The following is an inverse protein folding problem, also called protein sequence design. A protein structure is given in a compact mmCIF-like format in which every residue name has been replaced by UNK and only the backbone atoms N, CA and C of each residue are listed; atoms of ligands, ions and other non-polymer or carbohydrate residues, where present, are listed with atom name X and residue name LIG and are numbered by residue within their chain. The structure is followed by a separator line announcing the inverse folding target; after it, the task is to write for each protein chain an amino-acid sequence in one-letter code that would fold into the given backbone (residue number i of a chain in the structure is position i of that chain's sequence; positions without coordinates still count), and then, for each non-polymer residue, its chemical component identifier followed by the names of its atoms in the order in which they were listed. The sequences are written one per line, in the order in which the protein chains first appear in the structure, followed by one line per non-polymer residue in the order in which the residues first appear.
data_IF_117237331973
#
_entry.id   IF_117237331973
#
_cell.length_a   1.000
_cell.length_b   1.000
_cell.length_c   1.000
_cell.angle_alpha   90.00
_cell.angle_beta   90.00
_cell.angle_gamma   90.00
#
_symmetry.space_group_name_H-M   'P 1'
#
loop_
_entity.id
_entity.type
_entity.pdbx_description
1 polymer ?
#
# COMPACT_ATOMS: atom_id res chain seq x y z
N UNK A 1 17.26 8.23 2.54
CA UNK A 1 16.18 7.32 2.53
C UNK A 1 16.74 5.94 2.85
N UNK A 2 17.61 5.19 3.02
CA UNK A 2 18.33 3.95 3.38
C UNK A 2 19.00 3.61 4.65
N UNK A 3 19.66 4.74 4.78
CA UNK A 3 20.52 4.98 6.32
C UNK A 3 19.21 5.53 7.45
N UNK A 4 18.58 6.35 7.11
CA UNK A 4 17.84 7.36 7.66
C UNK A 4 16.29 6.81 7.73
N UNK A 5 15.99 5.85 7.24
CA UNK A 5 14.34 5.41 7.06
C UNK A 5 13.44 6.06 5.58
N UNK A 6 12.69 5.01 4.95
CA UNK A 6 12.11 6.24 4.06
C UNK A 6 10.41 6.76 4.77
N UNK A 7 10.13 6.09 6.26
CA UNK A 7 9.29 7.29 6.38
C UNK A 7 9.59 8.19 7.66
N UNK A 8 10.50 8.80 7.48
CA UNK A 8 11.37 10.15 8.19
C UNK A 8 11.10 11.37 7.54
N UNK A 9 11.07 12.20 8.27
CA UNK A 9 11.16 13.47 8.18
C UNK A 9 11.30 14.03 6.57
N UNK A 10 13.07 13.62 6.62
CA UNK A 10 13.71 14.26 5.60
C UNK A 10 14.19 13.17 4.61
N UNK A 11 13.29 12.61 4.83
CA UNK A 11 12.96 11.25 3.10
C UNK A 11 11.72 11.98 2.67
N UNK A 12 10.97 12.34 3.67
CA UNK A 12 9.73 12.69 2.97
C UNK A 12 9.49 13.75 2.47
N UNK A 13 10.43 14.72 2.86
CA UNK A 13 10.61 16.13 2.32
C UNK A 13 11.40 16.02 0.76
N UNK A 14 12.39 14.62 0.70
CA UNK A 14 12.87 14.77 -0.17
C UNK A 14 11.76 13.99 -1.33
N UNK A 15 11.14 13.37 -1.22
CA UNK A 15 9.62 12.50 -1.86
C UNK A 15 8.75 13.69 -2.15
N UNK A 16 8.11 14.76 -1.27
CA UNK A 16 7.46 15.51 -1.75
C UNK A 16 7.99 16.53 -2.65
N UNK A 17 9.19 16.61 -2.71
CA UNK A 17 10.28 18.08 -3.44
C UNK A 17 10.28 17.13 -5.00
N UNK A 18 10.42 15.75 -4.81
CA UNK A 18 10.44 15.01 -6.44
C UNK A 18 9.21 15.02 -7.00
N UNK A 19 7.72 14.76 -6.48
CA UNK A 19 6.72 14.99 -6.69
C UNK A 19 6.38 16.02 -7.16
N UNK A 20 6.77 17.03 -6.46
CA UNK A 20 6.49 18.53 -7.08
C UNK A 20 7.24 19.12 -8.13
N UNK A 21 8.82 18.85 -7.99
CA UNK A 21 9.20 19.21 -9.43
C UNK A 21 9.17 18.19 -10.61
N UNK A 22 9.46 17.47 -10.31
CA UNK A 22 8.80 16.41 -11.49
C UNK A 22 7.73 15.70 -12.30
N UNK A 23 6.72 15.52 -11.33
CA UNK A 23 5.80 15.19 -11.82
C UNK A 23 4.03 16.13 -11.63
N UNK A 24 4.57 17.75 -11.02
CA UNK A 24 3.60 18.66 -10.75
C UNK A 24 3.85 19.56 -12.34
N UNK A 25 4.79 20.01 -12.07
CA UNK A 25 5.71 21.54 -12.74
C UNK A 25 6.32 20.87 -13.89
N UNK A 26 6.42 19.71 -14.14
CA UNK A 26 7.31 19.73 -15.49
C UNK A 26 6.57 18.59 -16.22
N UNK A 27 5.85 18.95 -17.26
CA UNK A 27 5.38 17.88 -18.49
C UNK A 27 6.56 17.22 -19.28
N UNK A 28 7.68 17.41 -19.20
CA UNK A 28 8.89 16.19 -19.92
C UNK A 28 9.60 15.43 -18.96
N UNK A 29 10.06 16.11 -17.25
CA UNK A 29 10.43 15.11 -16.81
C UNK A 29 9.54 13.34 -16.44
N UNK A 30 8.03 13.48 -17.04
CA UNK A 30 7.61 12.30 -17.03
C UNK A 30 8.62 11.22 -17.40
N UNK A 31 9.02 11.06 -18.61
CA UNK A 31 10.02 10.39 -19.53
C UNK A 31 11.00 10.04 -18.45
N UNK A 32 11.38 10.44 -17.93
CA UNK A 32 13.37 10.74 -17.22
C UNK A 32 12.34 9.63 -15.59
N UNK A 33 10.91 10.24 -15.09
CA UNK A 33 10.29 9.08 -14.00
C UNK A 33 10.39 7.52 -14.60
N UNK A 34 9.86 7.87 -15.52
CA UNK A 34 9.62 6.43 -16.20
C UNK A 34 10.92 5.38 -16.04
N UNK A 35 12.11 6.31 -16.33
CA UNK A 35 13.26 5.63 -16.24
C UNK A 35 13.42 4.84 -15.08
N UNK A 36 13.18 5.73 -13.54
CA UNK A 36 14.15 5.83 -12.26
C UNK A 36 13.88 4.16 -11.95
N UNK A 37 13.25 3.09 -12.16
CA UNK A 37 13.16 1.75 -11.86
C UNK A 37 14.22 1.19 -11.92
N UNK A 38 14.69 1.94 -13.56
CA UNK A 38 15.99 1.18 -14.37
C UNK A 38 17.20 1.25 -14.33
N UNK A 39 17.59 2.61 -13.27
CA UNK A 39 18.64 3.40 -13.09
C UNK A 39 18.94 2.98 -11.25
N UNK A 40 17.95 2.89 -10.79
CA UNK A 40 17.90 3.14 -9.61
C UNK A 40 16.89 2.26 -9.07
N UNK A 41 16.59 0.89 -8.95
CA UNK A 41 15.69 0.49 -8.49
C UNK A 41 15.39 0.18 -6.94
N UNK A 42 16.63 0.32 -6.03
CA UNK A 42 16.51 0.07 -4.59
C UNK A 42 15.63 1.50 -4.54
N UNK A 43 15.90 2.59 -5.32
CA UNK A 43 15.77 4.20 -4.84
C UNK A 43 14.25 4.30 -5.31
N UNK A 44 13.84 3.87 -6.30
CA UNK A 44 12.28 3.83 -7.08
C UNK A 44 11.51 3.01 -5.90
N UNK A 45 12.35 1.88 -5.10
CA UNK A 45 11.50 1.02 -4.14
C UNK A 45 10.74 2.10 -2.71
N UNK A 46 12.43 2.98 -2.32
CA UNK A 46 12.05 3.38 -1.27
C UNK A 46 11.12 4.94 -1.70
N UNK A 47 11.22 5.23 -2.37
CA UNK A 47 10.49 6.54 -3.02
C UNK A 47 9.36 6.32 -3.00
N UNK A 48 8.54 4.51 -3.66
CA UNK A 48 7.25 4.69 -3.77
C UNK A 48 6.97 4.26 -2.02
N UNK A 49 7.66 3.57 -0.86
CA UNK A 49 7.37 3.42 0.49
C UNK A 49 7.33 4.89 0.98
N UNK A 50 8.29 6.19 0.75
CA UNK A 50 7.57 7.66 0.95
C UNK A 50 6.51 8.34 0.63
N UNK A 51 6.33 8.07 -0.85
CA UNK A 51 5.27 8.52 -1.54
C UNK A 51 3.69 8.29 -1.05
N UNK A 52 3.92 6.53 -0.59
CA UNK A 52 2.71 6.11 -0.26
C UNK A 52 2.27 6.25 0.93
N UNK A 53 3.27 6.56 2.12
CA UNK A 53 3.52 7.75 3.59
C UNK A 53 2.60 9.24 3.48
N UNK A 54 3.36 10.03 2.63
CA UNK A 54 2.46 11.03 1.83
C UNK A 54 1.10 11.07 1.54
N UNK A 55 0.37 10.52 0.79
CA UNK A 55 -0.76 10.24 -0.25
C UNK A 55 -1.49 8.76 0.81
N UNK A 56 -3.15 9.33 0.38
CA UNK A 56 -4.14 8.10 1.31
C UNK A 56 -3.40 7.64 2.75
N UNK A 57 -3.01 8.90 3.22
CA UNK A 57 -2.22 8.49 4.87
C UNK A 57 -3.19 9.59 5.71
N UNK A 58 -3.86 9.29 6.60
CA UNK A 58 -4.64 10.30 7.68
C UNK A 58 -3.46 10.74 8.83
N UNK A 59 -2.31 10.36 8.70
CA UNK A 59 -2.00 10.35 10.34
C UNK A 59 -1.07 11.57 10.39
N UNK A 60 -1.02 12.71 9.16
CA UNK A 60 -0.87 13.66 9.56
C UNK A 60 -1.98 15.04 9.21
N UNK A 61 -2.68 14.91 8.33
CA UNK A 61 -3.77 15.85 8.08
C UNK A 61 -5.31 15.55 8.59
N UNK A 62 -5.33 14.16 8.67
CA UNK A 62 -6.65 14.21 8.85
C UNK A 62 -7.48 13.47 8.19
N UNK A 63 -6.92 13.83 6.83
CA UNK A 63 -7.90 13.88 5.44
C UNK A 63 -6.96 13.26 4.46
N UNK A 64 -7.92 12.22 3.92
CA UNK A 64 -7.53 11.37 2.97
C UNK A 64 -6.93 12.03 1.52
N UNK A 65 -5.52 12.20 1.40
CA UNK A 65 -5.34 13.40 0.09
C UNK A 65 -4.62 12.04 -0.90
N UNK A 66 -5.49 12.67 -2.16
CA UNK A 66 -5.24 11.79 -3.35
C UNK A 66 -3.64 11.87 -3.96
N UNK A 67 -2.82 11.16 -4.57
CA UNK A 67 -1.63 11.54 -4.58
C UNK A 67 -2.42 11.79 -6.57
N UNK A 68 -1.10 12.48 -7.26
CA UNK A 68 -1.21 13.39 -8.60
C UNK A 68 -1.19 12.14 -9.72
N UNK A 69 -2.15 12.14 -10.39
CA UNK A 69 -2.40 11.07 -11.50
C UNK A 69 -1.58 10.75 -11.64
N UNK A 70 -0.37 11.66 -12.46
CA UNK A 70 0.85 11.32 -13.13
C UNK A 70 1.40 10.65 -12.02
N UNK A 71 1.84 10.52 -11.09
CA UNK A 71 2.32 9.60 -9.95
C UNK A 71 1.17 8.23 -9.86
N UNK A 72 0.59 8.02 -9.83
CA UNK A 72 -0.56 7.17 -9.78
C UNK A 72 0.06 6.05 -11.04
N UNK A 73 -0.22 6.77 -12.35
CA UNK A 73 0.46 6.63 -13.40
C UNK A 73 1.73 6.15 -14.17
N UNK A 74 2.32 6.53 -13.09
CA UNK A 74 4.01 6.28 -13.47
C UNK A 74 4.53 4.80 -12.56
N UNK A 75 3.67 4.84 -10.63
CA UNK A 75 3.71 3.85 -10.30
C UNK A 75 3.21 2.88 -10.81
N UNK A 76 1.85 2.59 -11.53
CA UNK A 76 1.41 1.48 -12.26
C UNK A 76 1.67 1.13 -13.37
N UNK A 77 2.40 1.89 -14.08
CA UNK A 77 3.67 1.21 -15.00
C UNK A 77 4.43 0.46 -14.26
N UNK A 78 5.07 1.44 -13.64
CA UNK A 78 6.42 0.53 -13.24
C UNK A 78 6.14 -1.22 -11.72
N UNK A 79 5.25 -1.00 -11.10
CA UNK A 79 5.04 -2.24 -10.69
C UNK A 79 3.97 -3.26 -11.81
N UNK A 80 3.29 -3.05 -13.24
CA UNK A 80 3.02 -3.84 -13.92
C UNK A 80 4.31 -4.33 -15.06
N UNK A 81 4.94 -3.21 -15.06
CA UNK A 81 5.61 -3.82 -16.08
C UNK A 81 7.23 -4.44 -15.32
N UNK A 82 7.40 -4.39 -13.86
CA UNK A 82 8.16 -5.43 -13.10
C UNK A 82 7.88 -5.15 -11.58
N UNK A 83 7.26 -6.34 -11.29
CA UNK A 83 6.66 -6.64 -10.11
C UNK A 83 7.82 -6.89 -9.20
N UNK A 84 8.66 -7.09 -9.21
CA UNK A 84 9.82 -7.74 -8.92
C UNK A 84 10.62 -6.12 -8.23
N UNK A 85 10.34 -4.85 -8.75
CA UNK A 85 10.78 -4.30 -8.33
C UNK A 85 10.25 -3.39 -6.86
N UNK A 86 8.68 -4.06 -6.61
CA UNK A 86 8.34 -4.37 -5.17
C UNK A 86 9.17 -4.71 -3.88
N UNK A 87 10.29 -5.81 -4.52
CA UNK A 87 10.78 -7.07 -3.75
C UNK A 87 12.28 -5.98 -3.82
N UNK A 88 12.59 -4.74 -4.50
CA UNK A 88 14.19 -4.76 -4.76
C UNK A 88 14.11 -3.69 -3.38
N UNK A 89 13.86 -3.34 -2.26
CA UNK A 89 13.80 -2.72 -0.85
C UNK A 89 14.58 -3.63 0.13
N UNK A 90 14.19 -4.98 -0.40
CA UNK A 90 15.03 -6.29 0.16
C UNK A 90 16.25 -6.93 0.12
N UNK A 91 17.08 -6.35 -1.45
CA UNK A 91 18.41 -7.12 -1.35
C UNK A 91 19.46 -5.78 -0.44
N UNK A 92 20.53 -7.23 -0.15
CA UNK A 92 21.28 -6.61 1.16
C UNK A 92 21.84 -5.65 0.11
N UNK A 93 22.24 -3.89 0.49
CA UNK A 93 22.70 -2.94 0.75
C UNK A 93 24.43 -3.12 1.13
N UNK A 94 25.11 -2.93 0.02
CA UNK A 94 26.61 -2.84 0.51
C UNK A 94 26.51 -1.59 1.36
N UNK A 95 26.63 -1.28 2.37
CA UNK A 95 26.50 -0.01 3.56
C UNK A 95 28.37 -0.01 3.92
N UNK A 96 28.66 1.16 4.08
CA UNK A 96 30.19 1.73 4.49
C UNK A 96 30.33 1.06 6.26
N UNK A 97 31.51 0.86 5.93
CA UNK A 97 32.15 0.33 7.62
C UNK A 97 31.27 1.24 8.67
N UNK A 98 30.86 -0.15 9.62
CA UNK A 98 30.15 0.84 10.71
C UNK A 98 28.69 0.98 10.42
N UNK A 99 28.32 1.45 9.46
CA UNK A 99 26.88 1.61 9.21
C UNK A 99 25.65 0.63 9.57
N UNK A 100 24.48 0.68 10.30
CA UNK A 100 23.87 -0.54 10.50
C UNK A 100 22.84 0.17 9.44
N UNK A 101 22.04 -0.90 8.74
CA UNK A 101 20.76 -0.66 7.87
C UNK A 101 19.58 -0.54 8.95
N UNK A 102 18.69 0.72 8.24
CA UNK A 102 17.33 0.66 8.76
C UNK A 102 16.62 -0.91 8.15
N UNK A 103 15.82 -1.56 8.90
CA UNK A 103 14.85 -2.44 8.39
C UNK A 103 14.00 -2.38 7.23
N UNK A 104 14.41 -2.76 6.26
CA UNK A 104 13.87 -2.27 5.16
C UNK A 104 12.34 -2.61 4.77
N UNK A 105 11.28 -1.73 3.99
CA UNK A 105 9.93 -1.63 4.06
C UNK A 105 9.81 -1.76 2.59
N UNK A 106 8.78 -2.77 2.23
CA UNK A 106 8.39 -2.75 1.06
C UNK A 106 7.03 -1.77 0.83
N UNK A 107 7.31 -1.32 -0.64
CA UNK A 107 6.00 0.17 -1.21
C UNK A 107 4.72 -1.15 -1.23
N UNK A 108 4.55 -2.31 -0.77
CA UNK A 108 3.29 -3.00 -1.16
C UNK A 108 2.21 -3.18 -0.17
N UNK A 109 2.65 -2.36 1.34
CA UNK A 109 1.55 -2.56 1.63
C UNK A 109 1.41 -0.47 1.37
N UNK A 110 1.95 0.25 1.09
CA UNK A 110 1.46 1.91 1.07
C UNK A 110 0.40 1.67 0.09
N UNK A 111 0.69 0.89 -1.17
CA UNK A 111 0.09 0.74 -2.46
C UNK A 111 -0.72 -0.22 -2.40
N UNK A 112 -1.13 -1.06 -1.56
CA UNK A 112 -2.38 -1.64 -1.13
C UNK A 112 -3.41 -0.79 -0.60
N UNK A 113 -2.64 -0.37 0.39
CA UNK A 113 -3.81 0.75 1.14
C UNK A 113 -4.20 2.09 0.35
N UNK A 114 -3.06 2.50 -1.08
CA UNK A 114 -3.71 3.15 -1.95
C UNK A 114 -4.66 2.65 -2.53
N UNK A 115 -4.66 1.73 -3.43
CA UNK A 115 -6.02 0.49 -4.10
C UNK A 115 -6.76 0.18 -3.32
N UNK A 116 -7.00 -0.10 -1.96
CA UNK A 116 -7.90 -0.23 -1.29
C UNK A 116 -8.53 1.09 -0.28
N UNK A 117 -8.28 2.05 -0.53
CA UNK A 117 -8.97 3.25 -0.15
C UNK A 117 -9.47 4.22 -1.08
N UNK A 118 -8.90 3.96 -2.40
CA UNK A 118 -9.18 4.95 -3.09
C UNK A 118 -10.64 5.19 -3.99
N UNK A 119 -11.31 4.22 -3.47
CA UNK A 119 -12.78 4.43 -3.54
C UNK A 119 -13.81 5.22 -2.89
N UNK A 120 -12.57 6.11 -1.76
CA UNK A 120 -13.80 6.69 -0.85
C UNK A 120 -13.27 8.32 -1.01
N UNK A 121 -12.67 8.73 -2.31
CA UNK A 121 -11.43 9.79 -2.64
C UNK A 121 -11.39 9.97 -4.50
N UNK A 122 -11.37 8.51 -5.37
CA UNK A 122 -11.34 8.47 -6.93
C UNK A 122 -12.04 7.54 -7.07
N UNK A 123 -12.63 7.41 -8.32
CA UNK A 123 -12.82 6.47 -9.21
C UNK A 123 -11.85 6.06 -10.57
N UNK A 124 -10.46 6.27 -10.60
CA UNK A 124 -10.16 6.13 -11.52
C UNK A 124 -9.54 4.82 -11.60
N UNK A 125 -9.45 4.15 -13.15
CA UNK A 125 -9.54 2.62 -13.44
C UNK A 125 -7.89 2.48 -12.83
N UNK A 126 -7.31 3.81 -13.31
CA UNK A 126 -5.64 3.23 -12.78
C UNK A 126 -5.41 2.67 -11.58
N UNK A 127 -6.16 3.00 -11.04
CA UNK A 127 -6.25 1.90 -8.79
C UNK A 127 -6.58 0.86 -9.29
N UNK A 128 -7.55 -0.24 -9.50
CA UNK A 128 -8.14 -0.99 -10.37
C UNK A 128 -7.04 -1.80 -11.19
N UNK A 129 -6.19 -1.31 -12.06
CA UNK A 129 -5.33 -2.00 -12.37
C UNK A 129 -4.20 -2.30 -11.60
N UNK A 130 -3.59 -1.11 -10.71
CA UNK A 130 -2.09 -1.16 -9.77
C UNK A 130 -2.91 -2.49 -8.70
N UNK A 131 -4.29 -2.48 -8.29
CA UNK A 131 -5.06 -3.68 -7.71
C UNK A 131 -4.46 -4.71 -8.13
N UNK A 132 -4.66 -5.02 -9.26
CA UNK A 132 -4.54 -6.17 -9.91
C UNK A 132 -3.01 -6.67 -9.99
N UNK A 133 -1.94 -5.37 -10.25
CA UNK A 133 -0.95 -5.90 -10.68
C UNK A 133 -0.21 -6.15 -9.00
N UNK A 134 -0.07 -5.37 -7.74
CA UNK A 134 0.15 -5.71 -6.54
C UNK A 134 -0.49 -7.61 -6.42
N UNK A 135 -2.14 -7.78 -6.48
CA UNK A 135 -2.14 -8.72 -5.95
C UNK A 135 -1.81 -10.18 -6.67
N UNK A 136 -1.19 -10.03 -8.02
CA UNK A 136 -0.43 -10.86 -8.70
C UNK A 136 1.02 -11.01 -8.11
N UNK A 137 1.63 -9.78 -8.01
CA UNK A 137 2.25 -9.71 -7.30
C UNK A 137 2.71 -10.55 -5.64
N UNK A 138 2.06 -9.68 -5.04
CA UNK A 138 1.59 -10.88 -3.69
C UNK A 138 1.78 -12.60 -4.15
N UNK A 139 0.96 -13.09 -4.64
CA UNK A 139 0.68 -14.21 -5.25
C UNK A 139 2.34 -14.90 -5.56
N UNK A 140 3.16 -13.85 -6.57
CA UNK A 140 4.54 -14.62 -7.63
C UNK A 140 5.43 -14.21 -6.32
N UNK A 141 5.29 -13.40 -5.04
CA UNK A 141 6.54 -13.62 -4.11
C UNK A 141 6.09 -15.15 -3.17
N UNK A 142 4.80 -15.64 -2.92
CA UNK A 142 4.16 -16.37 -2.38
C UNK A 142 4.68 -17.70 -2.83
N UNK A 143 5.01 -17.97 -3.93
CA UNK A 143 5.48 -18.91 -4.93
C UNK A 143 7.16 -19.17 -4.56
N UNK A 144 7.70 -18.39 -4.18
CA UNK A 144 9.14 -18.47 -4.13
C UNK A 144 9.84 -19.29 -3.25
N UNK A 145 8.92 -19.96 -2.25
CA UNK A 145 9.48 -20.58 -1.02
C UNK A 145 9.99 -19.84 0.32
N UNK A 146 10.97 -18.60 0.11
CA UNK A 146 11.36 -17.82 0.44
C UNK A 146 10.56 -16.94 1.75
N UNK A 147 10.68 -17.13 3.09
CA UNK A 147 9.61 -16.66 3.96
C UNK A 147 9.93 -14.83 3.51
N UNK A 148 9.49 -14.21 2.65
CA UNK A 148 9.37 -12.74 2.06
C UNK A 148 8.57 -11.99 3.14
N UNK A 149 9.01 -11.36 4.40
CA UNK A 149 8.20 -10.17 4.90
C UNK A 149 7.63 -9.08 3.93
N UNK A 150 6.27 -9.21 3.51
CA UNK A 150 6.39 -8.36 2.67
C UNK A 150 4.93 -7.65 3.51
N UNK A 151 4.31 -7.94 3.84
CA UNK A 151 3.04 -7.07 4.95
C UNK A 151 3.26 -7.04 5.96
N UNK A 152 3.56 -6.31 7.03
CA UNK A 152 3.31 -5.93 8.52
C UNK A 152 1.79 -5.93 8.67
N UNK A 153 1.24 -6.61 9.94
CA UNK A 153 -0.09 -6.67 10.39
C UNK A 153 -0.23 -5.08 10.66
N UNK A 154 0.41 -4.18 11.08
CA UNK A 154 0.36 -2.42 11.92
C UNK A 154 -0.52 -2.37 10.33
N UNK A 155 0.54 -1.99 9.45
CA UNK A 155 0.00 -1.06 8.12
C UNK A 155 -1.07 -1.92 7.54
N UNK A 156 -1.74 -2.91 7.59
CA UNK A 156 -3.21 -3.44 7.22
C UNK A 156 -4.11 -3.01 8.55
N UNK A 157 -3.96 -2.99 9.92
CA UNK A 157 -4.44 -2.30 10.26
C UNK A 157 -4.83 -1.39 10.56
N UNK A 158 -3.76 -0.19 9.78
CA UNK A 158 -3.91 1.27 9.38
C UNK A 158 -5.13 1.31 8.79
N UNK A 159 -5.11 0.73 7.49
CA UNK A 159 -6.46 0.49 6.67
C UNK A 159 -7.92 0.38 7.71
N UNK A 160 -7.74 -0.45 8.59
CA UNK A 160 -8.69 -0.81 9.28
C UNK A 160 -9.14 0.53 9.86
N UNK A 161 -8.73 1.27 10.42
CA UNK A 161 -8.72 2.31 11.31
C UNK A 161 -9.44 3.16 10.51
N UNK A 162 -8.32 3.32 9.01
CA UNK A 162 -8.90 4.35 8.04
C UNK A 162 -10.33 4.32 7.68
N UNK A 163 -11.10 2.99 7.86
CA UNK A 163 -12.40 2.38 7.13
C UNK A 163 -13.17 2.83 8.48
N UNK A 164 -12.83 2.10 9.69
CA UNK A 164 -13.35 3.03 10.81
C UNK A 164 -14.27 4.60 10.90
N UNK A 165 -12.89 5.71 10.86
CA UNK A 165 -13.37 6.82 10.32
C UNK A 165 -14.08 7.10 9.49
N UNK A 166 -14.36 6.36 8.20
CA UNK A 166 -15.18 6.64 7.28
C UNK A 166 -16.62 6.04 7.66
N UNK A 167 -16.65 5.07 8.28
CA UNK A 167 -17.96 4.39 8.94
C UNK A 167 -18.44 5.73 10.37
N UNK A 168 -17.53 6.14 11.00
CA UNK A 168 -18.36 7.05 11.84
C UNK A 168 -18.29 8.46 11.15
N UNK A 169 -18.08 8.90 10.21
CA UNK A 169 -18.27 10.19 9.37
C UNK A 169 -20.11 9.41 8.17
N UNK A 170 -20.22 8.33 7.73
CA UNK A 170 -21.27 7.97 7.33
C UNK A 170 -22.17 7.64 8.66
N UNK A 171 -22.13 7.43 9.44
CA UNK A 171 -23.02 7.42 10.54
C UNK A 171 -23.52 8.68 11.18
N UNK A 172 -22.64 9.72 11.61
CA UNK A 172 -22.93 11.27 11.07
C UNK A 172 -23.98 11.88 10.37
N UNK A 173 -23.53 11.03 9.00
CA UNK A 173 -24.54 11.50 7.56
C UNK A 173 -25.77 11.12 7.47
N UNK A 174 -26.37 9.95 8.40
CA UNK A 174 -26.70 8.81 8.53
C UNK A 174 -27.10 7.65 7.53
N UNK A 175 -26.16 7.51 6.66
CA UNK A 175 -26.12 6.44 6.14
C UNK A 175 -25.39 4.97 6.58
N UNK A 176 -25.91 4.22 6.43
CA UNK A 176 -25.66 2.98 6.38
C UNK A 176 -24.45 2.56 5.39
N UNK A 177 -23.25 2.35 6.50
CA UNK A 177 -22.32 1.42 5.72
C UNK A 177 -22.55 0.43 4.75
N UNK A 178 -23.58 -0.61 4.79
CA UNK A 178 -23.75 -1.43 3.73
C UNK A 178 -24.43 -0.67 2.49
N UNK A 179 -25.21 0.41 2.75
CA UNK A 179 -25.60 0.87 1.77
C UNK A 179 -24.34 1.95 0.49
N UNK A 180 -23.48 2.04 1.10
CA UNK A 180 -22.65 3.31 0.68
C UNK A 180 -21.62 1.86 -0.13
N UNK A 181 -21.42 2.80 -1.76
CA UNK A 181 -21.09 1.99 -2.73
C UNK A 181 -19.52 2.05 -2.81
N UNK A 182 -18.65 2.82 -2.49
CA UNK A 182 -17.48 3.48 -1.90
C UNK A 182 -16.69 2.51 -0.75
N UNK A 183 -17.74 2.29 0.17
CA UNK A 183 -17.20 1.40 1.35
C UNK A 183 -17.41 -0.13 0.96
N UNK A 184 -18.83 -0.79 0.49
CA UNK A 184 -18.34 -1.70 -0.22
C UNK A 184 -17.16 -2.33 -1.11
N UNK A 185 -17.16 -1.54 -1.88
CA UNK A 185 -15.58 -1.59 -2.80
C UNK A 185 -14.17 -1.79 -2.22
N UNK A 186 -14.13 -0.53 -0.98
CA UNK A 186 -12.81 -0.87 0.00
C UNK A 186 -12.65 -1.98 0.49
N UNK A 187 -14.02 -2.97 0.84
CA UNK A 187 -14.16 -4.17 1.39
C UNK A 187 -13.86 -5.39 0.63
N UNK A 188 -14.53 -4.58 -0.85
CA UNK A 188 -14.14 -6.04 -1.59
C UNK A 188 -12.55 -6.08 -2.19
N UNK A 189 -11.88 -4.97 -1.81
CA UNK A 189 -10.20 -4.73 -2.26
C UNK A 189 -9.94 -5.53 -1.22
N UNK A 190 -10.03 -5.28 -0.01
CA UNK A 190 -9.19 -5.51 0.92
C UNK A 190 -9.36 -6.96 1.19
N UNK A 191 -10.63 -7.81 1.03
CA UNK A 191 -10.77 -9.26 1.18
C UNK A 191 -9.75 -9.75 0.12
N UNK A 192 -9.44 -9.65 -0.87
CA UNK A 192 -9.15 -10.27 -2.05
C UNK A 192 -7.58 -9.85 -1.49
N UNK A 193 -7.13 -8.48 -1.00
CA UNK A 193 -5.56 -8.34 -0.95
C UNK A 193 -5.13 -9.44 0.22
N UNK A 194 -6.24 -8.96 1.55
CA UNK A 194 -6.26 -10.42 2.67
C UNK A 194 -5.94 -11.74 2.58
N UNK A 195 -7.06 -11.99 1.47
CA UNK A 195 -6.99 -13.70 1.37
C UNK A 195 -6.11 -13.87 0.84
N UNK A 196 -5.34 -13.09 -0.71
CA UNK A 196 -3.75 -13.68 -1.31
C UNK A 196 -2.54 -13.46 -0.15
N UNK A 197 -2.94 -12.69 0.30
CA UNK A 197 -1.58 -12.48 1.68
C UNK A 197 -1.67 -13.47 2.91
N UNK A 198 -2.96 -13.98 3.05
CA UNK A 198 -2.72 -15.06 4.03
C UNK A 198 -2.19 -16.43 3.65
N UNK A 199 -2.89 -16.70 2.32
CA UNK A 199 -2.80 -17.81 1.66
C UNK A 199 -1.16 -17.77 0.84
N UNK A 200 -0.56 -16.92 0.60
CA UNK A 200 0.88 -16.85 0.03
C UNK A 200 1.86 -15.94 1.28
N UNK A 201 0.96 -16.66 2.11
CA UNK A 201 2.42 -16.68 3.54
C UNK A 201 3.12 -15.52 3.79
N UNK A 202 2.19 -14.45 3.07
CA UNK A 202 2.95 -12.79 2.84
C UNK A 202 2.86 -11.73 4.38
N UNK A 203 2.04 -11.96 5.01
CA UNK A 203 1.81 -11.48 6.16
C UNK A 203 2.71 -11.49 7.53
N UNK A 204 3.38 -10.48 8.09
CA UNK A 204 3.99 -10.75 9.03
C UNK A 204 3.40 -10.27 10.33
N UNK A 205 3.52 -10.90 11.99
CA UNK A 205 3.20 -10.78 12.91
C UNK A 205 1.83 -11.01 13.00
N UNK A 206 0.66 -10.30 14.36
CA UNK A 206 -0.34 -11.33 15.11
C UNK A 206 -1.43 -10.98 14.00
N UNK A 207 -1.68 -11.54 12.46
CA UNK A 207 -3.05 -11.73 11.82
C UNK A 207 -3.89 -12.21 12.66
N UNK A 208 -4.16 -12.70 14.16
CA UNK A 208 -5.19 -12.91 14.67
C UNK A 208 -5.84 -11.70 15.62
N UNK A 209 -4.86 -10.90 15.61
CA UNK A 209 -5.37 -9.34 15.99
C UNK A 209 -5.95 -8.76 14.89
N UNK A 210 -5.45 -8.79 13.27
CA UNK A 210 -6.35 -7.91 12.21
C UNK A 210 -7.98 -8.87 12.10
N UNK A 211 -7.57 -10.21 12.16
CA UNK A 211 -8.72 -10.59 11.80
C UNK A 211 -9.88 -10.33 13.32
N UNK A 212 -9.60 -10.39 14.33
CA UNK A 212 -10.26 -9.61 15.44
C UNK A 212 -10.95 -8.29 15.08
N UNK A 213 -9.83 -7.10 14.79
CA UNK A 213 -10.11 -5.72 14.32
C UNK A 213 -10.75 -5.47 13.36
N UNK A 214 -10.75 -6.63 12.26
CA UNK A 214 -12.26 -6.61 10.91
C UNK A 214 -13.49 -6.69 11.48
N UNK A 215 -13.62 -7.88 12.51
CA UNK A 215 -14.82 -8.05 13.01
C UNK A 215 -15.83 -7.06 13.05
N UNK A 216 -14.59 -5.93 13.45
CA UNK A 216 -15.26 -5.04 14.33
C UNK A 216 -15.66 -3.69 13.60
N UNK A 217 -15.32 -3.89 12.03
CA UNK A 217 -16.28 -3.50 10.78
C UNK A 217 -17.41 -3.46 10.65
N UNK A 218 -18.16 -2.81 10.05
CA UNK A 218 -19.59 -3.03 9.39
C UNK A 218 -19.89 -4.44 8.92
N UNK A 219 -20.66 -5.56 9.02
CA UNK A 219 -20.49 -6.65 7.59
C UNK A 219 -20.40 -6.33 6.67
N UNK A 220 -19.51 -7.39 5.77
CA UNK A 220 -19.25 -7.73 3.95
C UNK A 220 -18.97 -8.90 4.17
N UNK A 221 -19.87 -9.34 2.80
CA UNK A 221 -19.96 -10.43 2.38
C UNK A 221 -18.65 -11.26 2.47
N UNK A 222 -17.96 -10.42 1.28
CA UNK A 222 -16.38 -11.37 1.20
C UNK A 222 -15.58 -11.26 1.92
N UNK A 223 -15.33 -10.45 3.10
CA UNK A 223 -14.62 -10.20 4.30
C UNK A 223 -15.06 -11.45 5.07
N UNK A 224 -16.31 -11.39 5.59
CA UNK A 224 -16.50 -12.57 6.51
C UNK A 224 -16.03 -13.66 5.75
N UNK A 225 -16.80 -14.22 4.49
CA UNK A 225 -15.63 -15.38 4.23
C UNK A 225 -14.35 -15.56 4.70
N UNK A 226 -13.64 -14.16 4.27
CA UNK A 226 -11.82 -14.25 4.38
C UNK A 226 -11.77 -14.79 5.92
N UNK A 227 -12.52 -13.95 6.53
CA UNK A 227 -12.42 -13.69 8.04
C UNK A 227 -12.98 -15.53 8.87
N UNK A 228 -13.84 -16.26 8.39
CA UNK A 228 -13.80 -17.47 8.65
C UNK A 228 -13.35 -18.62 7.80
N UNK A 229 -12.51 -18.54 7.01
CA UNK A 229 -11.66 -19.19 6.27
C UNK A 229 -10.66 -19.17 7.06
N UNK A 230 -10.28 -18.48 7.24
CA UNK A 230 -8.74 -18.18 7.96
C UNK A 230 -9.06 -18.29 9.59
N UNK A 231 -9.88 -18.27 10.50
CA UNK A 231 -9.95 -18.59 11.74
C UNK A 231 -9.98 -20.14 12.27
N UNK A 232 -10.44 -21.09 11.48
CA UNK A 232 -10.88 -22.41 11.11
C UNK A 232 -8.74 -23.17 11.45
N UNK A 233 -8.06 -21.85 10.70
CA UNK A 233 -6.45 -22.90 10.80
C UNK A 233 -6.13 -22.64 12.07
N UNK A 234 -6.22 -21.64 12.72
CA UNK A 234 -5.74 -21.89 14.35
C UNK A 234 -6.40 -22.81 15.47
#
# INVERSE_FOLDING_TARGET
MQQVGCKTSPSLEVAQNIVSDFILFSRKTSDQLKQLPMVGPHFAANFMVAVTDLYLNDQRTGVLTAPPDALLDAITEWTTENPALCQASQQTLLLPAGAIAMPFTTPLSGLLRWTILAPLISNRATYSHLHLSLLQTLLQVGCNGEQTTVLETQDLMQIVTLLQNHCIRLSEAKIMPQDDASYKKCMERFAQALQIAITSNCIFGNHLQLLRALEGLPPHLLMNIVILSNKKIY
#
